data_IF_355164367641
#
_entry.id   IF_355164367641
#
_cell.length_a   1.000
_cell.length_b   1.000
_cell.length_c   1.000
_cell.angle_alpha   90.00
_cell.angle_beta   90.00
_cell.angle_gamma   90.00
#
_symmetry.space_group_name_H-M   'P 1'
#
loop_
_entity.id
_entity.type
_entity.pdbx_description
1 polymer ?
#
# COMPACT_ATOMS: atom_id res chain seq x y z
N UNK A 1 -15.52 -13.82 7.38
CA UNK A 1 -14.89 -12.38 7.59
C UNK A 1 -13.84 -12.06 6.93
N UNK A 2 -13.43 -10.47 6.36
CA UNK A 2 -12.71 -10.14 5.61
C UNK A 2 -11.68 -9.40 6.08
N UNK A 3 -11.31 -9.32 5.53
CA UNK A 3 -9.48 -8.20 6.11
C UNK A 3 -10.51 -7.25 6.06
N UNK A 4 -9.80 -5.95 6.97
CA UNK A 4 -9.68 -4.87 7.31
C UNK A 4 -8.78 -4.05 7.71
N UNK A 5 -8.06 -2.97 7.12
CA UNK A 5 -7.27 -1.89 7.47
C UNK A 5 -7.57 -0.59 7.39
N UNK A 6 -6.92 -0.17 9.21
CA UNK A 6 -7.19 1.06 9.86
C UNK A 6 -6.05 1.86 9.64
N UNK A 7 -6.25 3.16 8.83
CA UNK A 7 -5.34 4.31 8.46
C UNK A 7 -5.86 5.12 9.72
N UNK A 8 -4.23 5.79 10.59
CA UNK A 8 -4.38 6.60 11.75
C UNK A 8 -4.63 7.98 10.77
N UNK A 9 -4.99 9.13 11.55
CA UNK A 9 -5.59 10.00 10.75
C UNK A 9 -4.41 10.93 9.65
N UNK A 10 -3.47 10.65 10.27
CA UNK A 10 -2.23 11.16 9.50
C UNK A 10 -1.55 10.00 8.27
N UNK A 11 -1.81 9.60 8.15
CA UNK A 11 -1.85 8.55 7.04
C UNK A 11 -2.65 8.75 6.19
N UNK A 12 -3.92 8.37 6.62
CA UNK A 12 -5.28 8.54 6.12
C UNK A 12 -5.01 10.09 5.21
N UNK A 13 -4.63 11.16 5.62
CA UNK A 13 -4.56 12.50 4.79
C UNK A 13 -3.25 12.46 4.41
N UNK A 14 -2.47 11.94 4.31
CA UNK A 14 -1.21 11.73 3.49
C UNK A 14 -1.74 11.06 2.31
N UNK A 15 -2.21 10.21 2.64
CA UNK A 15 -2.93 9.03 1.12
C UNK A 15 -4.09 9.88 0.30
N UNK A 16 -5.27 10.65 1.07
CA UNK A 16 -6.33 10.92 0.43
C UNK A 16 -5.36 12.33 -0.47
N UNK A 17 -4.98 12.75 0.21
CA UNK A 17 -4.07 14.20 -0.40
C UNK A 17 -3.91 13.80 -2.11
N UNK A 18 -3.83 12.66 -2.52
CA UNK A 18 -3.59 12.21 -3.33
C UNK A 18 -4.44 11.68 -4.05
N UNK A 19 -5.76 11.17 -4.06
CA UNK A 19 -6.77 10.56 -3.89
C UNK A 19 -7.90 11.56 -4.71
N UNK A 20 -8.74 10.85 -5.73
CA UNK A 20 -9.98 11.41 -6.28
C UNK A 20 -10.79 10.52 -6.90
N UNK A 21 -11.78 10.60 -7.39
CA UNK A 21 -12.83 9.84 -7.93
C UNK A 21 -12.38 9.21 -9.20
N UNK A 22 -11.29 9.18 -9.65
CA UNK A 22 -10.75 8.47 -10.81
C UNK A 22 -9.79 7.33 -10.45
N UNK A 23 -9.36 7.30 -9.51
CA UNK A 23 -7.91 6.75 -8.65
C UNK A 23 -8.76 5.43 -7.82
N UNK A 24 -7.65 4.63 -7.71
CA UNK A 24 -8.06 3.38 -6.60
C UNK A 24 -6.55 3.37 -6.22
N UNK A 25 -6.65 2.17 -5.00
CA UNK A 25 -5.70 2.15 -3.86
C UNK A 25 -5.07 0.42 -4.32
N UNK A 26 -3.98 0.56 -4.38
CA UNK A 26 -3.46 -1.09 -3.95
C UNK A 26 -2.68 -0.99 -2.52
N UNK A 27 -2.63 -2.17 -1.97
CA UNK A 27 -1.79 -2.66 -1.63
C UNK A 27 -1.03 -3.50 -1.71
N UNK A 28 0.10 -3.34 -2.83
CA UNK A 28 1.05 -4.48 -3.27
C UNK A 28 2.62 -4.71 -2.36
N UNK A 29 2.61 -6.07 -2.20
CA UNK A 29 4.02 -7.18 -2.03
C UNK A 29 4.43 -6.90 -3.34
N UNK A 30 5.64 -6.66 -2.38
CA UNK A 30 7.14 -5.83 -3.70
C UNK A 30 8.24 -7.28 -3.94
N UNK A 31 7.46 -8.16 -4.63
CA UNK A 31 8.07 -9.75 -5.15
C UNK A 31 8.35 -9.58 -6.66
N UNK A 32 8.74 -8.82 -7.19
CA UNK A 32 8.82 -8.00 -8.75
C UNK A 32 7.59 -8.33 -9.63
N UNK A 33 6.34 -9.54 -8.98
CA UNK A 33 5.40 -9.38 -10.09
C UNK A 33 4.41 -8.52 -10.32
N UNK A 34 3.71 -7.99 -11.28
CA UNK A 34 2.79 -7.56 -11.91
C UNK A 34 3.47 -5.53 -12.35
N UNK A 35 2.94 -5.26 -13.07
CA UNK A 35 3.36 -3.66 -13.38
C UNK A 35 3.71 -2.51 -12.48
N UNK A 36 3.04 -3.17 -10.74
CA UNK A 36 3.25 -1.76 -9.95
C UNK A 36 4.13 -2.20 -9.04
N UNK A 37 4.78 -3.45 -8.78
CA UNK A 37 5.91 -4.18 -8.21
C UNK A 37 6.83 -3.09 -8.30
N UNK A 38 7.70 -2.83 -8.01
CA UNK A 38 9.16 -1.71 -7.98
C UNK A 38 10.66 -2.99 -7.22
N UNK A 39 9.96 -4.00 -6.62
CA UNK A 39 11.04 -4.80 -5.87
C UNK A 39 12.60 -4.60 -6.37
N UNK A 40 12.55 -4.53 -7.88
CA UNK A 40 13.93 -4.92 -8.24
C UNK A 40 14.84 -3.25 -8.16
N UNK A 41 13.72 -2.21 -7.73
CA UNK A 41 13.91 -0.80 -7.64
C UNK A 41 14.60 -0.53 -6.45
N UNK A 42 13.34 -0.98 -5.13
CA UNK A 42 13.69 -0.85 -3.43
C UNK A 42 14.29 -1.93 -3.02
N UNK A 43 14.37 -1.04 -1.65
CA UNK A 43 15.88 -2.17 -0.77
C UNK A 43 15.01 -3.38 -0.32
N UNK A 44 15.75 -4.49 0.01
CA UNK A 44 14.81 -6.16 0.25
C UNK A 44 14.13 -6.07 1.99
N UNK A 45 14.23 -4.58 2.40
CA UNK A 45 13.42 -4.41 3.67
C UNK A 45 12.02 -4.13 3.69
N UNK A 46 11.49 -3.34 2.80
CA UNK A 46 10.12 -2.99 1.92
C UNK A 46 9.15 -4.70 1.28
N UNK A 47 8.51 -4.79 2.18
CA UNK A 47 7.58 -5.90 1.83
C UNK A 47 6.54 -5.68 1.00
N UNK A 48 5.97 -4.18 1.11
CA UNK A 48 4.74 -3.86 0.85
C UNK A 48 5.21 -2.12 0.39
N UNK A 49 4.32 -1.90 -0.05
CA UNK A 49 3.71 -0.38 -1.08
C UNK A 49 1.80 0.11 -0.76
N UNK A 50 2.33 1.07 -0.45
CA UNK A 50 0.43 1.72 -0.79
C UNK A 50 0.84 2.47 -1.88
N UNK A 51 -0.15 2.09 -2.93
CA UNK A 51 0.21 2.11 -4.86
C UNK A 51 -1.23 2.91 -5.09
N UNK A 52 -1.18 4.18 -5.64
CA UNK A 52 -2.54 5.11 -6.18
C UNK A 52 -1.91 4.62 -7.37
N UNK A 53 -3.46 4.15 -8.43
CA UNK A 53 -3.54 4.10 -9.74
C UNK A 53 -4.80 4.72 -10.20
N UNK A 54 -4.90 4.96 -11.40
CA UNK A 54 -5.72 5.17 -12.30
C UNK A 54 -6.99 4.19 -11.82
N UNK A 55 -8.49 4.55 -11.89
CA UNK A 55 -9.28 3.65 -11.12
C UNK A 55 -9.46 2.74 -12.57
N UNK A 56 -9.45 2.76 -13.85
CA UNK A 56 -9.64 2.04 -15.24
C UNK A 56 -7.98 1.33 -15.35
N UNK A 57 -6.94 1.96 -14.70
CA UNK A 57 -5.56 0.78 -14.77
C UNK A 57 -5.87 -0.10 -14.97
N UNK A 58 -5.36 -1.18 -15.87
CA UNK A 58 -5.24 -2.86 -15.55
C UNK A 58 -3.68 -2.66 -14.25
N UNK A 59 -4.88 -3.97 -13.11
CA UNK A 59 -4.34 -4.21 -12.36
C UNK A 59 -4.23 -6.09 -12.32
N UNK A 60 -3.93 -6.42 -12.93
CA UNK A 60 -4.01 -7.95 -13.02
C UNK A 60 -3.27 -8.66 -12.05
N UNK A 61 -3.81 -9.59 -11.35
CA UNK A 61 -3.13 -10.05 -9.81
C UNK A 61 -3.49 -9.45 -8.71
N UNK A 62 -4.69 -8.25 -8.77
CA UNK A 62 -5.06 -7.84 -7.86
C UNK A 62 -6.33 -7.93 -7.89
N UNK A 63 -6.68 -9.64 -7.23
CA UNK A 63 -7.89 -9.92 -6.89
C UNK A 63 -8.81 -9.82 -5.48
N UNK A 64 -7.91 -9.78 -5.01
CA UNK A 64 -8.59 -9.71 -3.74
C UNK A 64 -8.82 -8.15 -3.13
N UNK A 65 -10.23 -7.82 -1.99
CA UNK A 65 -9.64 -6.60 -1.45
C UNK A 65 -9.60 -6.71 0.18
N UNK A 66 -9.20 -5.39 0.80
CA UNK A 66 -9.09 -5.32 1.95
C UNK A 66 -9.77 -3.95 1.95
N UNK A 67 -10.93 -3.91 3.14
CA UNK A 67 -11.91 -2.65 3.31
C UNK A 67 -10.87 -1.63 4.65
N UNK A 68 -11.36 -0.70 4.02
CA UNK A 68 -10.45 0.64 4.64
C UNK A 68 -11.58 1.98 5.08
N UNK A 69 -10.70 2.44 6.00
CA UNK A 69 -11.67 4.25 6.53
C UNK A 69 -10.96 5.21 5.44
N UNK A 70 -10.64 4.59 4.40
CA UNK A 70 -10.38 5.61 3.33
C UNK A 70 -10.49 4.89 1.83
N UNK A 71 -11.45 3.96 1.65
CA UNK A 71 -11.64 3.56 0.46
C UNK A 71 -10.84 2.23 0.61
N UNK A 72 -11.40 0.82 -0.34
CA UNK A 72 -10.73 -0.55 -0.46
C UNK A 72 -9.73 -0.63 -1.34
N UNK A 73 -8.71 -1.36 -0.97
CA UNK A 73 -7.52 -1.55 -1.55
C UNK A 73 -7.48 -3.35 -2.09
N UNK A 74 -7.13 -2.94 -3.44
CA UNK A 74 -6.82 -4.32 -4.02
C UNK A 74 -5.57 -4.64 -3.80
N UNK A 75 -5.67 -6.17 -3.61
CA UNK A 75 -4.27 -7.10 -3.23
C UNK A 75 -4.38 -8.10 -4.31
N UNK A 76 -2.54 -8.48 -4.17
CA UNK A 76 -2.46 -9.84 -5.06
C UNK A 76 -3.37 -10.96 -4.10
N UNK A 77 -3.84 -11.90 -4.59
CA UNK A 77 -4.18 -12.80 -3.61
C UNK A 77 -3.56 -13.61 -2.38
N UNK A 78 -2.38 -14.06 -3.64
CA UNK A 78 -1.28 -14.83 -2.82
C UNK A 78 -0.67 -13.72 -1.83
N UNK A 79 -0.75 -12.54 -1.83
CA UNK A 79 -0.18 -11.50 -0.69
C UNK A 79 -0.84 -11.97 0.65
N UNK A 80 -2.02 -12.57 0.66
CA UNK A 80 -3.23 -12.89 1.82
C UNK A 80 -2.43 -13.15 3.03
N UNK A 81 -1.37 -14.19 2.53
CA UNK A 81 -0.96 -15.53 3.30
C UNK A 81 0.60 -14.35 4.33
N UNK A 82 0.77 -13.47 4.00
CA UNK A 82 2.06 -12.28 4.54
C UNK A 82 0.50 -11.55 5.00
N UNK A 83 -0.76 -11.59 6.06
CA UNK A 83 -1.20 -10.23 5.77
C UNK A 83 -2.12 -11.00 6.89
N UNK A 84 -3.01 -9.95 7.94
CA UNK A 84 -3.43 -10.80 8.78
C UNK A 84 -5.33 -10.01 8.75
N UNK A 85 -6.13 -10.68 9.41
CA UNK A 85 -7.75 -10.14 9.39
C UNK A 85 -7.30 -8.86 10.16
N UNK A 86 -6.60 -8.23 11.10
CA UNK A 86 -7.38 -7.00 11.45
C UNK A 86 -6.10 -6.55 11.24
N UNK A 87 -6.12 -5.62 10.81
CA UNK A 87 -4.20 -4.30 10.33
C UNK A 87 -4.60 -2.60 10.29
N UNK A 88 -3.64 -2.49 10.86
CA UNK A 88 -3.54 -0.61 10.86
C UNK A 88 -2.23 -0.14 10.05
N UNK A 89 -2.68 1.25 9.67
CA UNK A 89 -1.37 1.42 9.04
C UNK A 89 -1.33 2.85 10.07
N UNK A 90 0.22 2.97 10.20
CA UNK A 90 0.20 4.52 10.85
C UNK A 90 1.61 5.11 10.08
N UNK A 91 1.52 6.69 10.39
CA UNK A 91 2.23 7.81 9.80
C UNK A 91 3.82 7.82 10.75
N UNK A 92 4.77 7.12 10.18
CA UNK A 92 6.55 7.01 10.87
C UNK A 92 6.83 8.88 10.39
N UNK A 93 6.44 9.66 11.34
CA UNK A 93 7.18 10.87 10.48
C UNK A 93 8.49 11.07 10.79
N UNK A 94 9.31 9.91 11.50
CA UNK A 94 10.48 10.29 11.40
C UNK A 94 11.20 9.37 10.53
N UNK A 95 10.94 8.69 9.50
CA UNK A 95 11.23 7.70 8.50
C UNK A 95 10.77 8.42 6.91
N UNK A 96 9.15 9.28 7.52
CA UNK A 96 8.38 10.10 6.36
C UNK A 96 7.62 8.53 5.54
N UNK A 97 7.81 7.66 6.23
CA UNK A 97 7.11 5.94 5.59
C UNK A 97 5.87 5.77 6.12
N UNK A 98 5.60 4.70 5.91
CA UNK A 98 4.18 4.13 6.61
C UNK A 98 4.85 3.20 7.54
N UNK A 99 3.75 2.60 8.63
CA UNK A 99 4.01 0.93 9.31
C UNK A 99 2.63 0.32 9.09
N UNK A 100 3.03 -0.54 8.97
CA UNK A 100 1.79 -2.13 8.69
C UNK A 100 2.44 -2.68 9.80
N UNK A 101 0.86 -2.70 10.71
CA UNK A 101 0.69 -3.90 11.64
C UNK A 101 -0.21 -4.43 12.07
N UNK A 102 -0.46 -5.85 12.00
CA UNK A 102 -1.84 -6.16 12.63
C UNK A 102 -1.96 -7.22 13.83
N UNK A 103 -2.56 -8.10 14.18
CA UNK A 103 -3.00 -8.31 15.55
C UNK A 103 -1.99 -9.02 16.61
N UNK A 104 -0.84 -9.34 15.15
CA UNK A 104 0.25 -10.36 16.11
C UNK A 104 1.44 -9.62 16.26
N UNK A 105 1.29 -8.00 15.56
CA UNK A 105 2.22 -7.18 16.32
C UNK A 105 2.91 -6.44 14.45
N UNK A 106 3.81 -5.98 14.35
CA UNK A 106 4.56 -5.24 13.39
C UNK A 106 5.00 -5.92 12.14
N UNK A 107 4.00 -6.21 10.81
CA UNK A 107 4.15 -7.01 10.00
C UNK A 107 5.25 -5.87 9.13
N UNK A 108 5.32 -4.70 8.39
CA UNK A 108 6.36 -4.20 8.06
C UNK A 108 6.07 -2.96 8.35
N UNK A 109 7.86 -2.35 8.35
CA UNK A 109 7.87 -0.98 9.18
C UNK A 109 8.13 -0.09 8.12
N UNK A 110 8.52 -0.03 7.07
CA UNK A 110 9.25 0.41 5.80
C UNK A 110 8.26 0.50 4.80
N UNK A 111 6.79 0.26 4.81
CA UNK A 111 5.45 0.79 3.92
C UNK A 111 6.10 1.80 3.32
N UNK A 112 6.58 1.45 1.86
CA UNK A 112 6.38 2.50 0.72
C UNK A 112 5.19 3.57 0.41
N UNK A 113 4.79 4.62 -0.46
CA UNK A 113 4.06 5.00 -1.13
C UNK A 113 4.51 5.60 -2.08
N UNK A 114 3.36 5.09 -3.34
CA UNK A 114 3.96 5.27 -4.77
C UNK A 114 2.55 5.59 -5.39
N UNK A 115 2.36 6.92 -5.99
CA UNK A 115 1.62 7.40 -6.64
C UNK A 115 2.03 7.23 -8.02
N UNK A 116 1.41 6.33 -8.92
CA UNK A 116 1.89 6.14 -10.30
C UNK A 116 1.31 7.14 -11.31
N UNK A 117 0.46 8.15 -10.78
CA UNK A 117 -0.45 8.81 -11.65
C UNK A 117 0.18 10.57 -11.82
N UNK A 118 1.78 10.36 -10.47
CA UNK A 118 2.42 10.98 -10.63
C UNK A 118 3.57 10.79 -11.16
N UNK A 119 4.25 11.19 -12.28
CA UNK A 119 5.26 11.16 -13.06
C UNK A 119 6.72 10.95 -11.97
N UNK A 120 6.82 11.76 -11.23
CA UNK A 120 7.77 11.66 -10.00
C UNK A 120 7.18 10.43 -9.03
N UNK A 121 6.08 9.79 -8.89
CA UNK A 121 5.52 8.60 -7.79
C UNK A 121 6.86 8.04 -7.13
N UNK A 122 7.50 6.91 -8.15
CA UNK A 122 8.22 6.16 -7.79
C UNK A 122 9.80 6.81 -7.32
N UNK A 123 10.31 8.22 -7.99
CA UNK A 123 10.84 8.88 -7.24
C UNK A 123 10.74 9.48 -5.96
N UNK A 124 9.93 9.36 -5.71
CA UNK A 124 9.53 10.04 -4.19
C UNK A 124 8.92 8.83 -3.11
N UNK A 125 8.82 7.81 -3.63
CA UNK A 125 8.82 6.74 -2.74
C UNK A 125 9.57 7.17 -1.55
N UNK A 126 9.00 6.93 -0.40
CA UNK A 126 9.94 7.45 0.74
C UNK A 126 10.66 6.33 1.55
N UNK A 127 10.51 4.78 0.91
CA UNK A 127 11.09 3.56 1.11
C UNK A 127 11.80 3.19 0.35
N UNK A 128 13.26 3.50 0.33
CA UNK A 128 14.29 3.64 -0.42
C UNK A 128 15.48 2.53 0.20
#
# INVERSE_FOLDING_TARGET
MGMNITFDTASAEKVKAHMDDNKQLLLTFEDGVGKYSQHAMIHMQVQFTINIVDKDAPVEGYNAVVHSNIGDLLIKDYSAEDLEENMSIKFNAHQGTLQLSGDGGLIDDNVGFIDFTDKNGIKNNPAK
#
